data_IF_658020222314
#
_entry.id   IF_658020222314
#
_cell.length_a   1.000
_cell.length_b   1.000
_cell.length_c   1.000
_cell.angle_alpha   90.00
_cell.angle_beta   90.00
_cell.angle_gamma   90.00
#
_symmetry.space_group_name_H-M   'P 1'
#
loop_
_entity.id
_entity.type
_entity.pdbx_description
1 polymer ?
#
# COMPACT_ATOMS: atom_id res chain seq x y z
N UNK A 1 33.13 13.60 41.22
CA UNK A 1 33.25 13.23 39.92
C UNK A 1 31.98 12.23 40.00
N UNK A 2 30.97 12.12 38.55
CA UNK A 2 30.11 13.04 37.99
C UNK A 2 28.72 12.25 37.62
N UNK A 3 27.83 12.67 37.99
CA UNK A 3 26.62 11.93 37.47
C UNK A 3 26.11 12.62 36.27
N UNK A 4 26.92 12.06 35.26
CA UNK A 4 26.39 12.69 34.06
C UNK A 4 24.86 12.77 33.53
N UNK A 5 23.93 13.35 33.36
CA UNK A 5 22.94 13.47 32.99
C UNK A 5 22.31 12.65 31.68
N UNK A 6 21.73 11.60 31.66
CA UNK A 6 20.98 11.07 30.81
C UNK A 6 19.54 11.47 30.69
N UNK A 7 19.35 13.39 30.53
CA UNK A 7 18.22 13.57 30.07
C UNK A 7 18.15 14.43 29.21
N UNK A 8 19.54 15.18 28.90
CA UNK A 8 19.28 16.04 27.96
C UNK A 8 18.96 15.55 26.22
N UNK A 9 18.40 14.77 25.92
CA UNK A 9 18.57 14.46 24.68
C UNK A 9 16.91 14.32 24.49
N UNK A 10 16.59 13.87 25.23
CA UNK A 10 15.03 13.83 24.92
C UNK A 10 13.81 14.85 24.69
N UNK A 11 14.76 16.04 25.15
CA UNK A 11 14.11 17.19 24.92
C UNK A 11 14.28 18.09 23.44
N UNK A 12 15.17 17.89 22.46
CA UNK A 12 15.60 18.33 21.65
C UNK A 12 14.69 17.99 20.15
N UNK A 13 14.23 17.00 20.32
CA UNK A 13 13.32 16.64 19.20
C UNK A 13 12.36 17.37 18.63
N UNK A 14 11.52 18.03 19.36
CA UNK A 14 10.31 18.96 19.47
C UNK A 14 10.45 20.60 19.01
N UNK A 15 11.43 20.24 18.44
CA UNK A 15 11.72 22.17 18.34
C UNK A 15 12.38 22.80 16.93
N UNK A 16 12.02 21.16 15.88
CA UNK A 16 12.57 21.94 14.59
C UNK A 16 11.78 21.66 13.85
N UNK A 17 9.80 21.91 13.97
CA UNK A 17 8.72 21.36 12.46
C UNK A 17 8.27 22.55 12.62
N UNK A 18 8.09 24.07 13.64
CA UNK A 18 7.42 24.93 13.50
C UNK A 18 7.37 25.73 11.63
N UNK A 19 7.91 24.93 10.70
CA UNK A 19 8.14 25.44 9.44
C UNK A 19 6.45 25.91 8.87
N UNK A 20 5.79 26.78 9.10
CA UNK A 20 4.39 26.98 8.79
C UNK A 20 4.35 27.57 7.37
N UNK A 21 3.65 26.54 6.96
CA UNK A 21 3.05 27.12 5.24
C UNK A 21 1.66 27.23 6.00
N UNK A 22 0.84 28.11 5.94
CA UNK A 22 -0.21 27.66 6.21
C UNK A 22 -0.96 26.97 5.13
N UNK A 23 -1.31 26.08 5.80
CA UNK A 23 -2.14 24.83 4.77
C UNK A 23 -3.44 25.39 4.12
N UNK A 24 -3.42 25.33 2.85
CA UNK A 24 -4.57 25.89 2.15
C UNK A 24 -5.80 24.88 2.67
N UNK A 25 -7.45 25.33 2.71
CA UNK A 25 -8.12 24.50 3.65
C UNK A 25 -7.69 22.90 3.34
N UNK A 26 -8.13 21.81 3.91
CA UNK A 26 -7.97 20.55 3.72
C UNK A 26 -9.00 20.15 2.50
N UNK A 27 -8.56 19.26 1.83
CA UNK A 27 -9.24 19.04 0.75
C UNK A 27 -10.32 18.27 1.29
N UNK A 28 -11.55 18.49 0.85
CA UNK A 28 -12.90 17.86 1.09
C UNK A 28 -13.37 16.65 0.00
N UNK A 29 -13.63 15.70 0.36
CA UNK A 29 -14.15 15.01 -0.53
C UNK A 29 -15.53 14.36 -0.12
N UNK A 30 -16.11 15.12 0.28
CA UNK A 30 -17.48 13.93 0.96
C UNK A 30 -18.71 13.85 0.03
N UNK A 31 -18.79 15.24 -1.02
CA UNK A 31 -19.92 14.98 -2.49
C UNK A 31 -19.33 13.48 -3.55
N UNK A 32 -17.66 13.35 -3.54
CA UNK A 32 -16.91 12.81 -4.31
C UNK A 32 -17.88 11.31 -3.69
N UNK A 33 -16.93 11.29 -2.17
CA UNK A 33 -17.38 9.93 -1.92
C UNK A 33 -18.76 9.21 -1.75
N UNK A 34 -19.79 10.16 -1.44
CA UNK A 34 -21.57 9.99 -1.38
C UNK A 34 -21.56 9.63 -3.26
N UNK A 35 -21.55 10.28 -4.22
CA UNK A 35 -21.40 10.41 -5.30
C UNK A 35 -20.66 8.30 -5.92
N UNK A 36 -19.73 8.08 -5.28
CA UNK A 36 -19.22 6.99 -5.43
C UNK A 36 -19.97 5.44 -4.69
N UNK A 37 -20.72 6.09 -3.53
CA UNK A 37 -21.30 4.76 -3.08
C UNK A 37 -23.23 5.36 -3.61
N UNK A 38 -23.66 6.17 -4.45
CA UNK A 38 -24.77 6.25 -5.24
C UNK A 38 -24.69 5.63 -6.45
N UNK A 39 -23.46 5.59 -7.31
CA UNK A 39 -23.07 5.20 -8.08
C UNK A 39 -22.53 3.69 -8.02
N UNK A 40 -22.78 2.89 -6.94
CA UNK A 40 -22.69 1.39 -6.88
C UNK A 40 -23.92 1.39 -6.28
N UNK A 41 -24.68 1.61 -6.43
CA UNK A 41 -25.76 1.57 -5.09
C UNK A 41 -26.03 1.18 -4.04
N UNK A 42 -25.55 1.67 -3.02
CA UNK A 42 -24.64 1.02 -1.78
C UNK A 42 -24.66 2.15 -0.49
N UNK A 43 -24.96 1.78 0.19
CA UNK A 43 -25.26 2.28 1.78
C UNK A 43 -23.91 1.68 3.36
N UNK A 44 -24.12 2.94 4.14
CA UNK A 44 -22.41 2.35 5.22
C UNK A 44 -23.07 1.04 5.66
N UNK A 45 -24.31 0.57 5.47
CA UNK A 45 -24.69 -1.09 6.20
C UNK A 45 -24.47 -1.75 5.02
N UNK A 46 -23.75 -1.49 3.70
CA UNK A 46 -23.76 -2.42 2.13
C UNK A 46 -22.57 -3.73 2.87
N UNK A 47 -22.60 -4.80 2.78
CA UNK A 47 -21.74 -5.51 3.26
C UNK A 47 -21.02 -5.89 2.28
N UNK A 48 -19.40 -6.56 2.39
CA UNK A 48 -18.73 -6.52 0.99
C UNK A 48 -17.95 -5.02 0.52
N UNK A 49 -17.57 -4.28 1.19
CA UNK A 49 -17.10 -3.14 0.71
C UNK A 49 -15.85 -2.81 1.73
N UNK A 50 -15.22 -2.75 -0.15
CA UNK A 50 -13.70 -2.25 0.59
C UNK A 50 -13.33 -0.91 -0.25
N UNK A 51 -12.42 -0.02 0.58
CA UNK A 51 -12.00 1.28 0.15
C UNK A 51 -10.28 1.09 0.05
N UNK A 52 -10.00 1.37 -1.00
CA UNK A 52 -8.42 2.01 -1.21
C UNK A 52 -7.97 3.08 -1.44
N UNK A 53 -7.45 3.84 -1.11
CA UNK A 53 -6.50 4.99 -1.17
C UNK A 53 -5.44 5.28 -0.70
N UNK A 54 -4.54 6.26 -1.16
CA UNK A 54 -3.58 6.80 -1.03
C UNK A 54 -3.59 8.18 -0.13
N UNK A 55 -4.85 8.24 0.59
CA UNK A 55 -5.06 9.21 1.51
C UNK A 55 -3.96 9.09 2.83
N UNK A 56 -3.46 9.95 3.42
CA UNK A 56 -2.40 9.71 4.07
C UNK A 56 -1.23 9.97 3.86
N UNK A 57 -0.20 9.81 2.34
CA UNK A 57 0.81 9.66 2.02
C UNK A 57 0.91 10.48 1.06
N UNK A 58 0.05 10.98 0.21
CA UNK A 58 0.18 12.45 -1.08
C UNK A 58 -0.43 13.63 -0.42
N UNK A 59 0.16 14.60 -0.65
CA UNK A 59 -0.49 16.11 -0.52
C UNK A 59 -1.17 16.41 -1.52
N UNK A 60 -2.29 17.44 -1.24
CA UNK A 60 -2.64 18.73 -1.91
C UNK A 60 -2.63 19.77 -1.48
N UNK A 61 -2.39 20.57 -2.75
CA UNK A 61 -2.09 21.85 -2.48
C UNK A 61 -0.90 21.83 -1.18
N UNK A 62 -0.46 21.29 -0.92
CA UNK A 62 0.92 21.39 0.18
C UNK A 62 0.14 20.58 1.61
N UNK A 63 -0.71 20.52 1.30
CA UNK A 63 -1.84 20.19 2.58
C UNK A 63 -2.14 18.31 2.65
N UNK A 64 -1.82 17.93 3.64
CA UNK A 64 -1.94 16.46 4.03
C UNK A 64 -3.01 15.92 4.07
N UNK A 65 -3.31 14.40 3.37
CA UNK A 65 -4.53 14.23 3.25
C UNK A 65 -5.31 13.04 4.19
N UNK A 66 -4.60 13.02 5.64
CA UNK A 66 -5.53 12.09 6.86
C UNK A 66 -7.24 12.73 6.73
N UNK A 67 -7.55 13.50 6.82
CA UNK A 67 -8.75 14.27 6.81
C UNK A 67 -9.54 13.26 5.72
N UNK A 68 -9.51 13.30 4.60
CA UNK A 68 -10.11 12.05 3.73
C UNK A 68 -10.18 10.66 4.41
N UNK A 69 -9.29 10.21 4.58
CA UNK A 69 -9.31 8.79 5.71
C UNK A 69 -10.55 9.08 6.94
N UNK A 70 -10.37 10.09 7.63
CA UNK A 70 -11.95 10.27 8.11
C UNK A 70 -13.38 10.19 7.42
N UNK A 71 -13.10 10.85 6.38
CA UNK A 71 -14.18 10.98 5.23
C UNK A 71 -14.59 9.91 4.88
N UNK A 72 -13.37 9.08 4.28
CA UNK A 72 -13.91 7.92 3.56
C UNK A 72 -14.85 6.92 4.76
N UNK A 73 -14.17 6.72 6.19
CA UNK A 73 -14.42 5.85 7.30
C UNK A 73 -16.04 6.49 7.37
N UNK A 74 -16.31 7.58 7.36
CA UNK A 74 -18.14 8.23 7.53
C UNK A 74 -18.41 7.86 6.52
N UNK A 75 -18.44 8.13 5.50
CA UNK A 75 -19.38 8.16 4.34
C UNK A 75 -19.70 6.52 3.82
N UNK A 76 -18.86 6.11 4.28
CA UNK A 76 -18.67 4.53 3.71
C UNK A 76 -18.90 2.90 4.61
N UNK A 77 -18.64 3.49 5.91
CA UNK A 77 -18.35 2.69 7.34
C UNK A 77 -17.30 1.87 6.84
N UNK A 78 -16.43 1.65 6.16
CA UNK A 78 -15.13 1.18 6.01
C UNK A 78 -14.11 1.75 6.88
N UNK A 79 -13.44 0.53 7.95
CA UNK A 79 -12.09 1.13 8.40
C UNK A 79 -11.05 0.35 8.69
N UNK A 80 -9.89 0.72 8.81
CA UNK A 80 -8.42 -0.17 9.00
C UNK A 80 -8.76 -0.62 10.16
N UNK A 81 -9.89 -1.03 11.00
CA UNK A 81 -9.54 -1.98 12.23
C UNK A 81 -10.59 -2.83 11.36
N UNK A 82 -11.50 -2.57 10.45
CA UNK A 82 -12.52 -3.97 10.05
C UNK A 82 -11.59 -4.35 8.81
N UNK A 83 -10.44 -4.24 9.05
CA UNK A 83 -9.71 -4.44 7.83
C UNK A 83 -10.38 -4.27 6.21
N UNK A 84 -11.06 -3.17 5.86
CA UNK A 84 -11.85 -2.73 4.67
C UNK A 84 -11.28 -1.43 4.38
N UNK A 85 -10.69 -0.39 4.67
CA UNK A 85 -10.03 0.90 4.44
C UNK A 85 -8.42 0.53 4.52
N UNK A 86 -7.83 0.51 2.81
CA UNK A 86 -6.57 -0.37 2.87
C UNK A 86 -5.94 1.16 1.92
N UNK A 87 -4.96 1.55 3.11
CA UNK A 87 -4.37 2.79 3.22
C UNK A 87 -2.64 2.47 1.64
N UNK A 88 -3.22 2.47 0.37
CA UNK A 88 -2.19 2.29 -0.42
C UNK A 88 -0.41 2.78 -0.87
N UNK A 89 0.54 2.61 -0.39
CA UNK A 89 1.14 3.94 -0.36
C UNK A 89 2.06 4.36 -1.66
N UNK A 90 2.29 5.59 -1.94
CA UNK A 90 2.43 6.24 -2.99
C UNK A 90 3.59 7.75 -2.51
N UNK A 91 3.76 7.58 -3.18
CA UNK A 91 4.74 9.25 -3.08
C UNK A 91 4.29 10.63 -3.19
N UNK A 92 4.43 11.65 -2.10
CA UNK A 92 4.06 12.50 -1.58
C UNK A 92 3.39 13.67 -2.75
N UNK A 93 3.82 13.73 -3.75
CA UNK A 93 3.42 14.49 -5.56
C UNK A 93 2.61 13.97 -6.20
N UNK A 94 2.29 12.99 -5.34
CA UNK A 94 1.27 11.90 -6.83
C UNK A 94 -0.34 12.71 -6.56
N UNK A 95 -1.14 12.60 -7.64
CA UNK A 95 -2.70 12.76 -6.98
C UNK A 95 -3.03 11.66 -6.46
N UNK A 96 -3.90 12.46 -4.97
CA UNK A 96 -4.88 11.81 -4.09
C UNK A 96 -6.05 10.67 -5.18
N UNK A 97 -6.19 9.58 -4.55
CA UNK A 97 -7.27 9.01 -5.65
C UNK A 97 -8.05 8.17 -4.46
N UNK A 98 -8.75 7.27 -4.32
CA UNK A 98 -9.17 6.41 -3.62
C UNK A 98 -10.91 5.63 -4.72
N UNK A 99 -10.52 4.25 -4.10
CA UNK A 99 -11.75 3.42 -5.16
C UNK A 99 -12.34 2.88 -4.05
N UNK A 100 -13.76 2.74 -4.09
CA UNK A 100 -14.69 1.95 -3.52
C UNK A 100 -15.12 0.60 -4.71
N UNK A 101 -14.85 -0.39 -4.09
CA UNK A 101 -15.01 -1.90 -4.34
C UNK A 101 -16.41 -2.34 -3.55
N UNK A 102 -17.28 -3.29 -4.97
CA UNK A 102 -18.05 -3.90 -3.73
C UNK A 102 -17.61 -5.38 -4.52
N UNK A 103 -17.83 -6.10 -3.66
CA UNK A 103 -17.21 -7.70 -3.63
C UNK A 103 -18.01 -8.41 -4.45
N UNK A 104 -19.28 -8.29 -3.95
CA UNK A 104 -20.19 -9.50 -4.79
C UNK A 104 -20.43 -9.07 -6.25
N UNK A 105 -20.53 -7.45 -7.11
CA UNK A 105 -20.92 -7.51 -7.94
C UNK A 105 -19.07 -7.21 -8.81
N UNK A 106 -18.54 -6.91 -7.75
CA UNK A 106 -16.75 -6.57 -8.77
C UNK A 106 -16.62 -5.62 -9.07
N UNK A 107 -17.85 -4.28 -9.37
CA UNK A 107 -18.08 -2.92 -9.32
C UNK A 107 -17.20 -2.39 -8.28
N UNK A 108 -16.02 -1.14 -9.07
CA UNK A 108 -15.51 -0.34 -8.22
C UNK A 108 -15.81 0.93 -9.28
N UNK A 109 -15.71 2.10 -8.36
CA UNK A 109 -15.82 3.41 -8.61
C UNK A 109 -14.76 4.05 -7.99
N UNK A 110 -14.01 4.27 -9.21
CA UNK A 110 -12.43 4.88 -8.84
C UNK A 110 -12.72 6.58 -9.11
N UNK A 111 -12.15 7.00 -8.01
CA UNK A 111 -11.55 8.38 -7.96
C UNK A 111 -10.37 9.47 -7.92
N UNK A 112 -9.98 10.13 -8.60
CA UNK A 112 -8.64 10.93 -8.84
C UNK A 112 -8.46 12.24 -8.75
N UNK A 113 -8.17 13.16 -7.80
CA UNK A 113 -7.82 14.30 -8.03
C UNK A 113 -6.64 15.06 -9.00
N UNK A 114 -7.30 15.46 -10.24
CA UNK A 114 -6.55 15.67 -11.19
C UNK A 114 -7.08 17.34 -11.73
N UNK A 115 -5.57 17.74 -11.83
CA UNK A 115 -5.80 19.33 -12.36
C UNK A 115 -6.97 20.24 -11.38
N UNK A 116 -6.57 19.93 -10.17
CA UNK A 116 -7.69 20.93 -9.58
C UNK A 116 -9.43 20.23 -9.79
N UNK A 117 -9.41 19.21 -10.39
CA UNK A 117 -11.14 18.80 -10.18
C UNK A 117 -10.61 17.24 -9.61
N UNK A 118 -12.35 16.61 -9.52
CA UNK A 118 -12.43 15.04 -9.82
C UNK A 118 -12.69 14.68 -10.54
N UNK A 119 -12.21 13.68 -10.93
CA UNK A 119 -12.75 12.47 -11.84
C UNK A 119 -13.02 11.39 -11.30
N UNK A 120 -14.22 10.80 -11.78
CA UNK A 120 -14.98 9.68 -11.37
C UNK A 120 -14.82 8.64 -12.23
N UNK A 121 -15.10 7.39 -12.45
CA UNK A 121 -15.68 6.25 -13.19
C UNK A 121 -16.05 4.94 -12.62
N UNK A 122 -16.97 4.36 -13.24
CA UNK A 122 -17.10 3.11 -12.52
C UNK A 122 -16.65 1.92 -13.67
N UNK A 123 -16.26 0.96 -13.30
CA UNK A 123 -15.97 -0.42 -13.90
C UNK A 123 -15.63 -1.80 -13.12
N UNK A 124 -16.03 -2.64 -13.46
CA UNK A 124 -15.87 -3.70 -13.44
C UNK A 124 -14.53 -4.38 -13.31
N UNK A 125 -14.05 -4.90 -11.95
CA UNK A 125 -12.25 -4.95 -11.67
C UNK A 125 -12.19 -6.36 -11.37
N UNK A 126 -13.22 -7.30 -11.75
CA UNK A 126 -13.51 -8.67 -11.96
C UNK A 126 -11.91 -9.04 -11.95
N UNK A 127 -11.48 -10.14 -10.83
CA UNK A 127 -9.70 -10.38 -10.91
C UNK A 127 -9.72 -11.49 -12.32
N UNK A 128 -10.87 -12.25 -12.48
CA UNK A 128 -10.48 -13.63 -13.37
C UNK A 128 -10.38 -12.89 -14.89
N UNK A 129 -12.06 -12.03 -14.68
CA UNK A 129 -11.93 -11.44 -16.04
C UNK A 129 -10.90 -10.60 -16.66
N UNK A 130 -10.15 -10.05 -15.64
CA UNK A 130 -9.11 -9.04 -16.04
C UNK A 130 -7.73 -9.91 -16.10
N UNK A 131 -7.64 -11.39 -16.29
CA UNK A 131 -6.45 -12.55 -17.11
C UNK A 131 -6.78 -12.43 -18.37
N UNK A 132 -8.37 -11.64 -18.98
CA UNK A 132 -7.88 -11.24 -20.64
C UNK A 132 -7.65 -10.20 -21.04
N UNK A 133 -6.46 -10.40 -22.17
CA UNK A 133 -6.14 -8.52 -22.58
C UNK A 133 -7.06 -7.70 -22.36
N UNK A 134 -8.43 -8.13 -23.56
CA UNK A 134 -9.19 -7.08 -23.72
C UNK A 134 -10.16 -6.47 -22.52
N UNK A 135 -10.42 -7.08 -21.34
CA UNK A 135 -10.83 -6.69 -20.04
C UNK A 135 -9.63 -5.94 -19.28
N UNK A 136 -8.21 -6.60 -19.44
CA UNK A 136 -7.58 -6.00 -18.82
C UNK A 136 -7.25 -4.29 -19.60
N UNK A 137 -7.11 -4.15 -20.28
CA UNK A 137 -6.72 -3.22 -21.52
C UNK A 137 -8.04 -1.80 -21.19
N UNK A 138 -9.16 -2.61 -20.83
CA UNK A 138 -10.38 -1.59 -20.37
C UNK A 138 -9.95 -1.21 -19.19
N UNK A 139 -9.39 -1.58 -18.22
CA UNK A 139 -9.70 -1.77 -16.71
C UNK A 139 -8.08 -0.50 -16.89
N UNK A 140 -7.26 -1.04 -17.24
CA UNK A 140 -6.33 0.11 -17.88
C UNK A 140 -6.73 1.95 -18.15
N UNK A 141 -7.52 1.39 -19.03
CA UNK A 141 -8.13 3.03 -19.66
C UNK A 141 -8.63 3.71 -18.78
N UNK A 142 -9.85 2.51 -18.16
CA UNK A 142 -10.21 3.52 -16.93
C UNK A 142 -9.60 4.01 -15.80
N UNK A 143 -8.96 2.89 -15.18
CA UNK A 143 -8.23 3.29 -13.98
C UNK A 143 -6.37 3.61 -14.06
N UNK A 144 -5.93 4.13 -15.55
CA UNK A 144 -4.98 4.87 -15.52
C UNK A 144 -4.03 3.67 -14.91
N UNK A 145 -2.77 4.56 -14.59
CA UNK A 145 -1.38 4.70 -13.59
C UNK A 145 -1.78 3.44 -12.56
N UNK A 146 -2.93 3.76 -11.77
CA UNK A 146 -3.64 2.83 -10.58
C UNK A 146 -4.20 1.62 -11.30
N UNK A 147 -4.35 1.28 -12.08
CA UNK A 147 -5.43 -0.48 -12.67
C UNK A 147 -4.81 -1.38 -11.99
N UNK A 148 -3.09 -1.60 -11.62
CA UNK A 148 -2.65 -2.41 -11.55
C UNK A 148 -2.94 -2.49 -10.14
N UNK A 149 -2.85 -1.52 -9.05
CA UNK A 149 -3.33 -1.74 -7.47
C UNK A 149 -4.01 -1.65 -6.97
N UNK A 150 -4.95 -0.88 -7.66
CA UNK A 150 -6.19 -1.35 -7.85
C UNK A 150 -7.00 -2.68 -8.10
N UNK A 151 -6.79 -3.31 -9.25
CA UNK A 151 -7.62 -4.10 -9.52
C UNK A 151 -6.84 -5.64 -8.99
N UNK A 152 -5.55 -5.56 -8.51
CA UNK A 152 -4.91 -6.84 -7.55
C UNK A 152 -5.19 -6.61 -6.52
N UNK A 153 -5.33 -5.58 -5.30
CA UNK A 153 -5.45 -5.18 -4.38
C UNK A 153 -6.83 -5.81 -3.89
N UNK A 154 -8.01 -4.79 -4.57
CA UNK A 154 -8.95 -4.88 -3.90
C UNK A 154 -9.61 -6.57 -4.04
N UNK A 155 -9.26 -7.25 -5.68
CA UNK A 155 -9.53 -8.63 -5.50
C UNK A 155 -8.63 -9.38 -4.24
N UNK A 156 -7.22 -9.20 -4.30
CA UNK A 156 -6.68 -9.92 -2.60
C UNK A 156 -7.68 -9.96 -1.73
N UNK A 157 -8.12 -9.17 -1.61
CA UNK A 157 -9.34 -8.42 -0.48
C UNK A 157 -10.70 -9.19 -0.41
N UNK A 158 -11.23 -9.51 -1.79
CA UNK A 158 -11.78 -9.79 -1.59
C UNK A 158 -12.02 -11.48 -1.85
N UNK A 159 -10.74 -12.52 -2.10
CA UNK A 159 -10.56 -13.47 -1.81
C UNK A 159 -9.96 -13.63 -0.12
N UNK A 160 -10.21 -12.66 0.55
CA UNK A 160 -9.66 -13.38 2.09
C UNK A 160 -8.17 -12.86 2.42
N UNK A 161 -7.50 -12.48 1.41
CA UNK A 161 -6.47 -12.53 1.67
C UNK A 161 -5.72 -12.31 3.27
N UNK A 162 -5.07 -12.90 4.13
CA UNK A 162 -4.42 -12.56 5.21
C UNK A 162 -4.62 -11.20 5.00
N UNK A 163 -4.25 -10.19 6.38
CA UNK A 163 -4.49 -9.06 6.86
C UNK A 163 -3.09 -8.17 6.80
N UNK A 164 -2.23 -9.27 7.06
CA UNK A 164 -0.38 -9.01 7.29
C UNK A 164 -0.08 -8.90 5.31
N UNK A 165 -1.06 -9.89 4.99
CA UNK A 165 -0.43 -9.39 3.99
C UNK A 165 -0.80 -8.80 2.80
N UNK A 166 -2.20 -8.30 3.89
CA UNK A 166 -2.81 -6.82 3.00
C UNK A 166 -1.96 -5.95 3.38
N UNK A 167 -1.11 -6.01 4.73
CA UNK A 167 0.08 -4.66 4.86
C UNK A 167 1.06 -5.02 4.10
N UNK A 168 1.53 -5.86 3.40
CA UNK A 168 2.65 -6.21 2.58
C UNK A 168 2.23 -5.54 0.90
N UNK A 169 0.62 -5.62 0.60
CA UNK A 169 0.16 -4.76 -0.45
C UNK A 169 0.20 -3.67 -0.35
N UNK A 170 -0.18 -3.14 0.99
CA UNK A 170 -0.54 -1.59 0.57
C UNK A 170 0.81 -0.93 0.90
N UNK A 171 1.92 -1.33 1.48
CA UNK A 171 2.95 -0.70 1.05
C UNK A 171 3.69 -0.74 0.25
N UNK A 172 3.46 -2.61 -0.94
CA UNK A 172 4.53 -2.64 -1.88
C UNK A 172 3.35 -1.93 -3.23
N UNK A 173 2.61 -1.33 -3.06
CA UNK A 173 1.24 -0.77 -3.50
C UNK A 173 0.70 -1.61 -4.71
N UNK A 174 0.91 -3.01 -4.83
CA UNK A 174 0.29 -3.80 -5.67
C UNK A 174 0.17 -5.57 -5.42
N UNK A 175 -0.58 -6.17 -5.22
CA UNK A 175 -0.25 -7.83 -5.81
C UNK A 175 0.77 -8.06 -6.63
N UNK A 176 1.58 -8.62 -6.33
CA UNK A 176 2.25 -9.31 -7.60
C UNK A 176 2.95 -10.93 -7.66
N UNK A 177 3.14 -11.88 -8.04
CA UNK A 177 3.94 -12.92 -7.48
C UNK A 177 5.83 -13.06 -6.92
N UNK A 178 6.17 -11.83 -7.08
CA UNK A 178 7.48 -11.68 -6.05
C UNK A 178 7.05 -10.93 -4.54
N UNK A 179 5.96 -10.38 -4.41
CA UNK A 179 5.52 -9.98 -3.02
C UNK A 179 4.80 -11.49 -2.40
N UNK A 180 3.82 -12.10 -3.08
CA UNK A 180 3.62 -13.36 -2.49
C UNK A 180 4.79 -13.88 -2.28
N UNK A 181 5.50 -14.38 -3.16
CA UNK A 181 7.05 -14.96 -2.55
C UNK A 181 7.82 -14.46 -1.19
N UNK A 182 7.96 -13.52 -1.00
CA UNK A 182 8.50 -12.76 0.53
C UNK A 182 7.55 -12.98 1.09
N UNK A 183 6.17 -12.85 1.19
CA UNK A 183 5.16 -13.48 2.27
C UNK A 183 5.57 -14.96 2.57
N UNK A 184 5.85 -15.98 1.81
CA UNK A 184 5.70 -16.97 2.33
C UNK A 184 6.93 -17.05 2.54
N UNK A 185 8.50 -16.57 1.89
CA UNK A 185 9.66 -16.56 2.71
C UNK A 185 9.43 -16.36 3.91
N UNK A 186 8.53 -15.42 4.55
CA UNK A 186 8.75 -14.48 5.98
C UNK A 186 8.48 -15.71 6.44
N UNK A 187 6.88 -16.18 6.51
CA UNK A 187 5.96 -17.08 7.47
C UNK A 187 6.72 -18.44 7.39
N UNK A 188 7.60 -19.30 6.18
CA UNK A 188 8.37 -20.01 6.29
C UNK A 188 9.29 -19.77 7.70
N UNK A 189 10.48 -18.49 7.32
CA UNK A 189 11.68 -18.14 8.66
C UNK A 189 10.88 -18.50 9.77
N UNK A 190 9.60 -17.58 10.24
CA UNK A 190 9.08 -17.63 11.15
C UNK A 190 8.68 -19.18 12.35
N UNK A 191 8.24 -20.05 11.17
CA UNK A 191 7.83 -20.86 11.59
C UNK A 191 8.93 -21.90 11.35
N UNK A 192 9.90 -22.24 11.44
CA UNK A 192 10.83 -23.17 11.27
C UNK A 192 12.21 -22.65 11.46
N UNK A 193 12.33 -21.27 12.00
CA UNK A 193 13.66 -20.73 11.98
C UNK A 193 12.91 -19.64 13.64
N UNK A 194 12.07 -19.87 14.25
CA UNK A 194 11.87 -18.88 15.31
C UNK A 194 13.13 -18.13 15.94
N UNK A 195 13.33 -17.12 16.48
CA UNK A 195 14.59 -16.09 16.83
C UNK A 195 14.28 -16.49 18.24
N UNK A 196 15.40 -16.46 19.34
CA UNK A 196 15.85 -16.62 20.61
C UNK A 196 15.43 -14.92 21.09
N UNK A 197 15.45 -14.75 22.48
CA UNK A 197 15.00 -12.98 22.36
C UNK A 197 16.16 -12.07 22.01
N UNK A 198 17.29 -12.72 22.04
CA UNK A 198 18.41 -12.13 21.46
C UNK A 198 18.61 -12.00 20.21
N UNK A 199 18.17 -12.78 19.29
CA UNK A 199 18.17 -12.69 18.11
C UNK A 199 17.25 -11.72 17.06
N UNK A 200 17.81 -11.64 15.84
CA UNK A 200 17.42 -11.28 14.78
C UNK A 200 17.39 -11.67 13.33
N UNK A 201 16.47 -11.90 12.70
CA UNK A 201 16.45 -12.03 11.05
C UNK A 201 17.53 -10.72 10.58
N UNK A 202 18.40 -11.35 9.92
CA UNK A 202 19.55 -10.17 8.85
C UNK A 202 18.92 -10.53 7.20
N UNK A 203 18.99 -9.73 6.17
CA UNK A 203 17.80 -10.17 5.06
C UNK A 203 19.17 -9.49 4.01
N UNK A 204 19.71 -10.35 3.10
CA UNK A 204 20.84 -10.15 2.46
C UNK A 204 20.24 -10.08 0.71
N UNK A 205 19.61 -8.90 0.27
CA UNK A 205 18.72 -9.29 -0.68
C UNK A 205 19.46 -9.02 -1.94
N UNK A 206 20.05 -10.08 -2.76
CA UNK A 206 20.54 -9.99 -4.04
C UNK A 206 20.06 -11.27 -5.51
N UNK A 207 19.70 -11.35 -6.11
CA UNK A 207 18.72 -9.79 -6.89
C UNK A 207 18.12 -9.15 -5.91
N UNK A 208 17.18 -7.47 -6.15
CA UNK A 208 16.29 -6.93 -5.18
C UNK A 208 15.53 -7.05 -5.84
N UNK A 209 14.17 -7.49 -5.75
CA UNK A 209 12.79 -7.49 -6.01
C UNK A 209 11.76 -7.58 -5.13
N UNK A 210 10.46 -7.61 -5.62
CA UNK A 210 8.87 -7.42 -4.81
C UNK A 210 9.27 -7.79 -3.95
N UNK A 211 9.86 -9.21 -3.28
CA UNK A 211 10.04 -10.51 -2.58
C UNK A 211 10.77 -9.47 -0.80
N UNK A 212 11.40 -8.48 -0.60
CA UNK A 212 12.11 -7.85 0.04
C UNK A 212 11.18 -6.84 0.63
N UNK A 213 10.55 -6.48 0.23
CA UNK A 213 9.22 -5.40 0.79
C UNK A 213 8.30 -6.89 1.50
N UNK A 214 8.11 -7.57 1.23
CA UNK A 214 7.22 -8.49 2.15
C UNK A 214 8.10 -9.07 3.40
N UNK A 215 9.27 -8.81 3.49
CA UNK A 215 10.29 -9.48 4.36
C UNK A 215 10.56 -8.09 5.51
N UNK A 216 10.17 -6.63 4.41
CA UNK A 216 10.65 -5.53 5.58
C UNK A 216 9.23 -5.74 6.52
N UNK A 217 7.97 -5.75 5.85
CA UNK A 217 6.82 -5.68 6.79
C UNK A 217 7.03 -7.00 7.60
N UNK A 218 7.00 -8.06 7.27
CA UNK A 218 6.58 -9.12 8.18
C UNK A 218 7.98 -9.29 9.59
N UNK A 219 8.87 -9.19 8.95
CA UNK A 219 9.72 -9.38 9.67
C UNK A 219 10.32 -8.11 10.53
N UNK A 220 10.06 -7.22 9.92
CA UNK A 220 11.07 -5.81 10.61
C UNK A 220 12.17 -5.44 10.19
N UNK A 221 12.89 -6.14 9.05
CA UNK A 221 14.26 -6.16 8.28
C UNK A 221 14.09 -5.02 7.79
N UNK A 222 14.13 -3.51 7.97
CA UNK A 222 13.90 -2.26 7.18
C UNK A 222 15.73 -2.18 6.93
N UNK A 223 15.72 -1.33 5.73
CA UNK A 223 17.31 -0.90 5.02
C UNK A 223 17.68 -0.03 6.47
N UNK A 224 16.61 0.82 6.77
CA UNK A 224 16.99 2.30 7.94
C UNK A 224 17.71 1.18 8.70
N UNK A 225 16.95 0.53 9.71
CA UNK A 225 16.96 -0.83 10.69
C UNK A 225 18.47 -1.33 10.65
N UNK A 226 18.94 -1.48 9.78
CA UNK A 226 20.07 -2.60 9.57
C UNK A 226 19.79 -3.77 9.49
N UNK A 227 18.52 -3.67 9.39
CA UNK A 227 17.90 -5.43 8.79
C UNK A 227 18.12 -5.96 7.64
N UNK A 228 17.87 -5.13 6.43
CA UNK A 228 18.63 -5.65 5.38
C UNK A 228 19.43 -4.87 4.39
N UNK A 229 20.43 -5.47 3.83
CA UNK A 229 21.43 -4.77 3.17
C UNK A 229 21.12 -5.03 1.67
N UNK A 230 21.11 -4.29 0.93
CA UNK A 230 20.42 -4.63 -0.22
C UNK A 230 21.76 -3.86 -1.41
N UNK A 231 21.66 -5.38 -2.23
CA UNK A 231 22.91 -5.52 -3.29
C UNK A 231 22.20 -5.44 -4.84
N UNK A 232 21.84 -4.50 -5.63
CA UNK A 232 21.35 -5.11 -7.01
C UNK A 232 22.60 -5.64 -7.67
N UNK A 233 22.30 -6.82 -8.38
CA UNK A 233 22.62 -7.72 -9.26
C UNK A 233 22.23 -7.41 -10.41
N UNK A 234 22.72 -6.84 -12.04
CA UNK A 234 21.97 -7.40 -13.20
C UNK A 234 21.65 -8.57 -13.40
N UNK A 235 20.25 -9.10 -14.15
CA UNK A 235 19.95 -10.28 -14.54
C UNK A 235 21.10 -11.08 -15.02
N UNK A 236 21.81 -11.99 -14.70
CA UNK A 236 22.87 -12.39 -15.39
C UNK A 236 22.91 -13.29 -16.71
N UNK A 237 22.60 -12.76 -18.03
CA UNK A 237 22.36 -13.62 -19.04
C UNK A 237 23.70 -14.03 -19.92
N UNK A 238 24.64 -13.52 -19.26
CA UNK A 238 26.06 -12.99 -20.03
C UNK A 238 27.57 -13.97 -18.98
N UNK A 239 26.97 -14.94 -18.16
CA UNK A 239 28.22 -15.61 -17.63
C UNK A 239 28.50 -16.79 -18.37
N UNK A 240 29.65 -16.36 -19.34
CA UNK A 240 30.04 -17.48 -20.18
C UNK A 240 31.25 -18.36 -18.79
N UNK A 241 31.31 -19.52 -19.16
CA UNK A 241 32.28 -20.48 -18.33
C UNK A 241 32.01 -20.20 -16.82
N UNK A 242 31.27 -20.35 -16.39
CA UNK A 242 30.87 -20.34 -15.06
C UNK A 242 30.76 -21.65 -14.42
N UNK A 243 31.26 -22.26 -13.05
CA UNK A 243 31.24 -23.57 -12.61
C UNK A 243 30.59 -22.80 -11.45
N UNK A 244 29.59 -23.28 -10.56
CA UNK A 244 28.79 -22.74 -9.27
C UNK A 244 27.73 -23.03 -8.80
N UNK A 245 26.84 -23.26 -7.81
CA UNK A 245 25.61 -23.28 -7.73
C UNK A 245 25.16 -21.84 -7.25
N UNK A 246 23.82 -21.55 -8.04
CA UNK A 246 23.31 -20.44 -7.61
C UNK A 246 22.32 -20.75 -7.33
N UNK A 247 21.33 -20.08 -5.91
CA UNK A 247 20.49 -20.03 -5.58
C UNK A 247 20.11 -18.88 -5.73
N UNK A 248 18.96 -18.52 -6.13
CA UNK A 248 17.74 -18.08 -6.71
C UNK A 248 16.86 -17.64 -5.66
#
# INVERSE_FOLDING_TARGET
MEKIYIFSVIALICVGAAGIVAAENPIDISDEVKSAMDLLEVTTESPGLCVLTDAGYVKVNGSTTQSCIKTLRKETGCSVGNGNLLLVHKAIDKPLWFAIFKNDTKDCVYTIYNNSEFEQVMVNIDGENNTISENWNASKEALGSNAFSIVTIANAWGYNAPYDFLKCMEFHNHFCPGLTSGYQLANYLVENYPLDEDEKYVVISCPVWCKDDALQIILDTTVGKKGMFVKNMQPYIDVENTAGIFII
#
